data_IF_510738778346
#
_entry.id   IF_510738778346
#
_cell.length_a   1.000
_cell.length_b   1.000
_cell.length_c   1.000
_cell.angle_alpha   90.00
_cell.angle_beta   90.00
_cell.angle_gamma   90.00
#
_symmetry.space_group_name_H-M   'P 1'
#
loop_
_entity.id
_entity.type
_entity.pdbx_description
1 polymer ?
#
# COMPACT_ATOMS: atom_id res chain seq x y z
N UNK A 1 -31.92 23.08 2.96
CA UNK A 1 -30.25 23.32 3.26
C UNK A 1 -30.14 24.38 2.81
N UNK A 2 -28.88 24.88 3.72
CA UNK A 2 -28.96 27.03 3.76
C UNK A 2 -27.77 27.23 3.18
N UNK A 3 -27.41 28.10 2.61
CA UNK A 3 -26.05 28.29 1.85
C UNK A 3 -24.87 28.56 2.52
N UNK A 4 -25.20 28.67 3.82
CA UNK A 4 -23.87 28.62 5.27
C UNK A 4 -23.95 26.68 5.37
N UNK A 5 -24.69 25.71 5.22
CA UNK A 5 -24.61 24.14 5.48
C UNK A 5 -23.96 23.81 4.15
N UNK A 6 -24.20 24.42 2.80
CA UNK A 6 -23.47 23.77 1.42
C UNK A 6 -21.76 24.29 1.76
N UNK A 7 -21.66 25.47 2.32
CA UNK A 7 -20.42 26.06 2.87
C UNK A 7 -19.71 25.32 3.66
N UNK A 8 -20.03 24.76 4.99
CA UNK A 8 -19.49 24.18 6.36
C UNK A 8 -19.19 22.51 5.60
N UNK A 9 -19.94 22.05 4.66
CA UNK A 9 -19.74 20.82 4.41
C UNK A 9 -18.45 20.48 2.82
N UNK A 10 -18.48 21.50 2.44
CA UNK A 10 -17.51 21.84 1.24
C UNK A 10 -15.97 22.11 1.55
N UNK A 11 -16.26 22.69 3.07
CA UNK A 11 -15.03 22.67 3.82
C UNK A 11 -14.71 21.48 4.27
N UNK A 12 -15.54 20.90 4.83
CA UNK A 12 -14.89 19.84 5.93
C UNK A 12 -14.06 18.84 4.83
N UNK A 13 -14.98 18.43 3.69
CA UNK A 13 -14.65 17.79 2.27
C UNK A 13 -13.42 17.66 2.07
N UNK A 14 -12.92 19.13 1.58
CA UNK A 14 -11.86 20.20 1.78
C UNK A 14 -10.47 19.45 2.21
N UNK A 15 -10.89 19.17 3.82
CA UNK A 15 -10.14 19.14 5.15
C UNK A 15 -10.07 17.51 4.87
N UNK A 16 -10.68 17.08 4.85
CA UNK A 16 -10.90 15.59 4.56
C UNK A 16 -10.24 14.76 3.46
N UNK A 17 -9.86 15.92 2.42
CA UNK A 17 -8.45 15.01 1.30
C UNK A 17 -7.75 15.77 1.30
N UNK A 18 -7.49 16.71 2.07
CA UNK A 18 -5.79 17.45 2.27
C UNK A 18 -5.17 16.22 3.59
N UNK A 19 -6.47 15.87 4.20
CA UNK A 19 -5.58 14.57 5.00
C UNK A 19 -4.89 13.36 4.63
N UNK A 20 -6.29 13.02 3.60
CA UNK A 20 -5.66 12.08 2.76
C UNK A 20 -4.19 12.20 1.92
N UNK A 21 -3.88 13.34 1.49
CA UNK A 21 -3.13 13.57 0.72
C UNK A 21 -1.72 13.79 1.49
N UNK A 22 -1.94 14.38 2.68
CA UNK A 22 -0.92 13.67 3.77
C UNK A 22 -0.19 12.46 4.20
N UNK A 23 -1.21 12.11 4.30
CA UNK A 23 -1.26 10.46 4.98
C UNK A 23 -0.37 9.51 3.54
N UNK A 24 -0.99 10.02 2.43
CA UNK A 24 -0.09 9.29 1.19
C UNK A 24 1.34 10.10 0.99
N UNK A 25 1.34 11.35 1.35
CA UNK A 25 2.97 11.63 1.11
C UNK A 25 3.54 11.68 2.45
N UNK A 26 3.14 11.10 3.24
CA UNK A 26 3.46 10.70 4.76
C UNK A 26 4.04 9.42 4.25
N UNK A 27 3.40 8.43 3.71
CA UNK A 27 3.82 7.15 3.60
C UNK A 27 4.52 7.06 2.56
N UNK A 28 4.44 8.13 1.67
CA UNK A 28 5.68 7.85 0.06
C UNK A 28 7.08 8.28 1.14
N UNK A 29 7.57 9.05 1.90
CA UNK A 29 8.36 10.26 2.55
C UNK A 29 9.04 9.17 3.50
N UNK A 30 8.40 8.35 4.39
CA UNK A 30 8.35 7.47 5.59
C UNK A 30 8.14 7.97 6.93
N UNK A 31 7.22 9.06 6.65
CA UNK A 31 6.97 9.88 7.80
C UNK A 31 6.53 8.81 9.29
N UNK A 32 7.13 8.17 10.11
CA UNK A 32 5.89 7.41 11.24
C UNK A 32 5.39 8.30 11.61
N UNK A 33 6.24 9.02 12.08
CA UNK A 33 5.04 10.27 13.25
C UNK A 33 3.91 11.01 12.31
N UNK A 34 4.12 11.22 11.68
CA UNK A 34 2.84 11.92 10.16
C UNK A 34 1.88 11.02 10.10
N UNK A 35 1.99 9.77 9.89
CA UNK A 35 1.00 8.65 9.65
C UNK A 35 0.53 8.45 10.78
N UNK A 36 1.36 8.05 11.89
CA UNK A 36 0.55 8.01 13.19
C UNK A 36 -0.39 8.79 13.86
N UNK A 37 -0.34 10.19 13.73
CA UNK A 37 -1.19 11.14 13.83
C UNK A 37 -2.43 10.97 13.33
N UNK A 38 -2.10 10.77 12.08
CA UNK A 38 -3.10 10.80 10.72
C UNK A 38 -4.11 9.82 10.82
N UNK A 39 -3.62 8.76 11.63
CA UNK A 39 -4.27 7.17 12.10
C UNK A 39 -5.03 7.76 13.02
N UNK A 40 -4.24 8.58 13.99
CA UNK A 40 -5.20 9.01 15.29
C UNK A 40 -6.45 9.82 15.26
N UNK A 41 -6.20 10.34 14.18
CA UNK A 41 -7.04 11.61 13.56
C UNK A 41 -8.39 10.84 13.06
N UNK A 42 -8.40 9.12 12.75
CA UNK A 42 -9.16 8.49 11.94
C UNK A 42 -9.36 8.95 10.26
N UNK A 43 -7.75 8.93 10.07
CA UNK A 43 -8.15 9.05 8.54
C UNK A 43 -8.08 7.38 8.00
N UNK A 44 -8.98 7.12 7.14
CA UNK A 44 -8.83 5.39 6.87
C UNK A 44 -7.72 5.62 6.06
N UNK A 45 -7.10 4.62 6.40
CA UNK A 45 -5.68 3.98 5.84
C UNK A 45 -5.74 3.37 4.60
N UNK A 46 -6.71 3.07 4.31
CA UNK A 46 -7.37 2.61 2.60
C UNK A 46 -7.29 3.59 1.57
N UNK A 47 -7.46 4.95 2.35
CA UNK A 47 -7.90 6.19 1.00
C UNK A 47 -6.99 6.47 0.18
N UNK A 48 -7.12 6.83 -0.50
CA UNK A 48 -7.07 6.72 -2.55
C UNK A 48 -7.31 8.29 -3.11
N UNK A 49 -6.68 8.70 -3.79
CA UNK A 49 -6.86 9.89 -4.35
C UNK A 49 -6.79 9.75 -5.45
N UNK A 50 -7.94 9.10 -6.25
CA UNK A 50 -7.99 8.50 -7.84
C UNK A 50 -6.98 8.46 -8.27
N UNK A 51 -5.94 9.02 -8.90
CA UNK A 51 -4.30 8.89 -9.19
C UNK A 51 -3.70 8.03 -8.63
N UNK A 52 -3.62 8.19 -7.34
CA UNK A 52 -2.88 8.00 -6.00
C UNK A 52 -3.12 6.15 -5.81
N UNK A 53 -2.20 6.07 -5.78
CA UNK A 53 -2.25 4.31 -4.95
C UNK A 53 -1.90 4.79 -3.27
N UNK A 54 -2.94 3.94 -2.38
CA UNK A 54 -3.69 4.12 -1.24
C UNK A 54 -1.78 3.95 -0.39
N UNK A 55 -2.01 4.00 1.21
CA UNK A 55 -1.02 4.72 1.80
C UNK A 55 0.24 3.88 2.00
N UNK A 56 -0.63 2.34 2.02
CA UNK A 56 0.42 0.86 2.01
C UNK A 56 1.15 0.76 0.85
N UNK A 57 0.27 1.01 -0.46
CA UNK A 57 1.03 0.97 -1.63
C UNK A 57 2.41 2.29 -1.80
N UNK A 58 2.22 3.29 -1.48
CA UNK A 58 2.80 4.55 -1.21
C UNK A 58 3.81 3.69 -0.73
N UNK A 59 4.06 3.25 0.39
CA UNK A 59 4.99 2.56 1.62
C UNK A 59 5.68 1.40 1.09
N UNK A 60 4.96 0.56 0.46
CA UNK A 60 5.56 -0.05 -0.21
C UNK A 60 6.67 -0.13 -1.65
N UNK A 61 6.22 0.46 -2.16
CA UNK A 61 6.80 0.96 -3.49
C UNK A 61 8.31 1.81 -2.97
N UNK A 62 8.20 2.45 -1.71
CA UNK A 62 9.52 3.10 -1.34
C UNK A 62 9.59 2.28 -0.25
N UNK A 63 9.82 1.30 -0.28
CA UNK A 63 10.69 0.16 1.41
C UNK A 63 10.35 0.90 2.45
N UNK A 64 9.22 1.80 2.92
CA UNK A 64 8.70 2.35 4.13
C UNK A 64 8.61 1.28 4.98
N UNK A 65 9.35 0.44 5.66
CA UNK A 65 9.03 -0.95 6.19
C UNK A 65 8.00 -0.04 8.02
N UNK A 66 8.55 0.65 8.34
CA UNK A 66 7.98 1.05 9.47
C UNK A 66 6.29 1.41 9.56
N UNK A 67 6.15 2.66 8.17
CA UNK A 67 4.90 3.00 7.98
C UNK A 67 4.18 1.74 7.46
N UNK A 68 4.56 0.79 6.35
CA UNK A 68 3.64 -0.37 5.82
C UNK A 68 3.76 -1.28 7.10
N UNK A 69 4.25 -1.18 8.46
CA UNK A 69 3.65 -1.63 9.20
C UNK A 69 2.58 -1.26 10.54
N UNK A 70 2.95 -0.14 10.64
CA UNK A 70 1.62 0.67 11.06
C UNK A 70 0.51 0.93 10.10
N UNK A 71 0.62 1.06 8.94
CA UNK A 71 -0.73 0.91 8.25
C UNK A 71 -1.63 -0.57 8.14
N UNK A 72 -0.87 -1.67 8.63
CA UNK A 72 -1.25 -2.90 8.46
C UNK A 72 -1.97 -2.94 9.61
N UNK A 73 -0.83 -2.60 11.15
CA UNK A 73 -1.79 -2.57 12.22
C UNK A 73 -3.31 -1.78 12.15
N UNK A 74 -3.39 -0.57 11.39
CA UNK A 74 -3.99 -0.04 11.05
C UNK A 74 -5.27 -0.85 10.61
N UNK A 75 -5.29 -1.73 9.96
CA UNK A 75 -5.96 -2.90 8.77
C UNK A 75 -5.83 -2.12 7.89
N UNK A 76 -4.94 -1.94 7.17
CA UNK A 76 -4.79 -1.17 5.61
C UNK A 76 -5.09 -2.78 5.00
N UNK A 77 -5.80 -2.53 3.93
CA UNK A 77 -5.68 -3.85 2.92
C UNK A 77 -4.80 -4.21 2.37
N UNK A 78 -3.88 -5.31 2.71
CA UNK A 78 -2.72 -6.03 1.90
C UNK A 78 -2.90 -6.07 0.58
N UNK A 79 -4.03 -6.65 0.21
CA UNK A 79 -4.69 -7.04 -1.56
C UNK A 79 -5.18 -5.81 -2.12
N UNK A 80 -5.00 -4.31 -1.51
CA UNK A 80 -5.81 -3.25 -2.32
C UNK A 80 -4.79 -2.74 -3.78
N UNK A 81 -5.64 -3.63 -4.57
CA UNK A 81 -4.91 -3.29 -6.31
C UNK A 81 -4.83 -2.22 -6.02
N UNK A 82 -4.01 -1.19 -7.50
CA UNK A 82 -4.76 0.09 -7.80
C UNK A 82 -5.26 -0.28 -9.12
N UNK A 83 -6.20 1.43 -10.05
CA UNK A 83 -7.05 1.15 -10.37
C UNK A 83 -6.14 1.00 -12.08
N UNK A 84 -4.74 1.39 -12.04
CA UNK A 84 -4.37 1.09 -13.07
C UNK A 84 -3.53 -0.12 -13.66
N UNK A 85 -3.10 -0.90 -13.07
CA UNK A 85 -2.42 -2.13 -13.53
C UNK A 85 -3.20 -3.60 -12.47
N UNK A 86 -3.74 -3.24 -11.52
CA UNK A 86 -3.84 -4.23 -10.73
C UNK A 86 -2.70 -4.48 -9.34
N UNK A 87 -2.20 -3.55 -9.61
CA UNK A 87 -0.79 -3.44 -8.93
C UNK A 87 -0.80 -3.68 -7.09
N UNK A 88 -0.65 -4.88 -6.55
CA UNK A 88 -1.05 -4.88 -5.22
C UNK A 88 0.19 -4.42 -4.00
N UNK A 89 0.03 -3.71 -3.18
CA UNK A 89 1.33 -3.85 -2.30
C UNK A 89 2.34 -4.42 -2.67
N UNK A 90 2.06 -5.67 -2.57
CA UNK A 90 3.51 -6.71 -2.86
C UNK A 90 3.86 -6.75 -4.14
N UNK A 91 3.01 -6.81 -5.33
CA UNK A 91 3.77 -6.04 -6.44
C UNK A 91 4.39 -4.99 -6.76
N UNK A 92 4.54 -3.72 -5.46
CA UNK A 92 5.30 -2.73 -6.04
C UNK A 92 6.27 -2.62 -4.61
N UNK A 93 6.09 -3.26 -3.63
CA UNK A 93 7.41 -4.08 -3.17
C UNK A 93 8.43 -4.97 -3.93
N UNK A 94 8.04 -5.67 -4.96
CA UNK A 94 8.78 -6.42 -5.44
C UNK A 94 9.42 -6.43 -6.55
N UNK A 95 8.35 -5.01 -7.41
CA UNK A 95 9.22 -4.37 -8.37
C UNK A 95 10.44 -3.40 -8.32
N UNK A 96 10.09 -2.91 -6.89
CA UNK A 96 11.79 -2.04 -6.57
C UNK A 96 11.79 -2.62 -5.72
N UNK A 97 12.69 -4.34 -4.82
CA UNK A 97 13.38 -4.61 -4.64
C UNK A 97 13.11 -4.90 -3.20
N UNK A 98 12.16 -4.25 -2.24
CA UNK A 98 12.08 -4.18 -1.00
C UNK A 98 11.84 -5.19 -0.18
N UNK A 99 12.86 -6.27 0.19
CA UNK A 99 12.95 -7.35 0.83
C UNK A 99 12.23 -7.69 1.74
N UNK A 100 12.29 -6.53 3.08
CA UNK A 100 12.37 -6.23 4.40
C UNK A 100 10.87 -5.77 3.93
N UNK A 101 10.02 -5.06 3.15
CA UNK A 101 8.23 -4.97 3.14
C UNK A 101 7.64 -6.26 2.64
N UNK A 102 8.68 -6.81 1.68
CA UNK A 102 7.95 -7.78 1.29
C UNK A 102 7.79 -9.24 2.05
N UNK A 103 8.68 -9.51 2.99
CA UNK A 103 8.23 -9.87 4.57
C UNK A 103 7.35 -9.93 5.51
N UNK A 104 6.88 -8.23 5.31
CA UNK A 104 6.03 -8.09 6.33
C UNK A 104 4.76 -8.23 5.33
N UNK A 105 4.85 -7.94 4.27
CA UNK A 105 3.19 -8.13 3.63
C UNK A 105 2.87 -9.27 3.11
N UNK A 106 4.14 -10.45 3.23
CA UNK A 106 3.49 -11.87 2.99
C UNK A 106 3.19 -12.26 4.65
N UNK A 107 3.98 -11.77 5.83
CA UNK A 107 3.08 -12.13 7.14
C UNK A 107 2.05 -11.75 7.44
N UNK A 108 1.23 -10.60 6.75
CA UNK A 108 0.12 -10.39 6.86
C UNK A 108 -0.65 -11.08 5.88
N UNK A 109 -0.50 -11.69 5.06
CA UNK A 109 -1.74 -12.49 4.50
C UNK A 109 -1.42 -12.15 3.04
N UNK A 110 -0.46 -11.33 2.22
CA UNK A 110 -0.51 -10.96 1.02
C UNK A 110 -0.46 -12.51 0.26
N UNK A 111 -1.31 -12.46 -0.71
CA UNK A 111 -1.20 -13.56 -1.89
C UNK A 111 0.00 -13.17 -2.73
N UNK A 112 0.98 -14.37 -2.57
CA UNK A 112 1.94 -14.35 -3.54
C UNK A 112 1.89 -14.63 -4.85
N UNK A 113 0.77 -15.10 -5.70
CA UNK A 113 0.36 -15.83 -6.72
C UNK A 113 -0.70 -14.91 -7.61
N UNK A 114 -1.07 -13.55 -6.59
CA UNK A 114 -1.97 -12.78 -7.55
C UNK A 114 -1.31 -12.34 -8.29
N UNK A 115 -2.13 -12.21 -9.42
CA UNK A 115 -1.46 -11.69 -10.94
C UNK A 115 -2.31 -10.55 -10.97
N UNK A 116 -1.32 -9.31 -11.61
CA UNK A 116 -1.91 -7.84 -12.38
C UNK A 116 -2.42 -7.98 -13.28
N UNK A 117 -2.73 -6.87 -14.43
CA UNK A 117 -3.63 -6.82 -15.55
C UNK A 117 -2.81 -7.39 -16.56
N UNK A 118 -1.44 -7.33 -16.39
CA UNK A 118 -0.51 -8.37 -17.13
C UNK A 118 -0.48 -9.54 -17.29
N UNK A 119 -0.90 -10.11 -16.41
CA UNK A 119 -0.50 -11.68 -15.94
C UNK A 119 0.65 -11.74 -14.93
N UNK A 120 1.54 -10.93 -14.85
CA UNK A 120 2.15 -11.02 -14.21
C UNK A 120 2.00 -11.50 -12.28
N UNK A 121 2.61 -11.89 -11.63
CA UNK A 121 3.02 -12.11 -10.33
C UNK A 121 4.03 -11.32 -9.75
N UNK A 122 4.11 -11.10 -7.98
CA UNK A 122 4.94 -9.82 -7.70
C UNK A 122 6.30 -10.70 -8.36
N UNK A 123 6.32 -12.00 -7.82
CA UNK A 123 8.10 -12.48 -8.50
C UNK A 123 8.28 -12.34 -10.05
N UNK A 124 7.81 -12.11 -11.05
CA UNK A 124 7.85 -11.96 -12.14
C UNK A 124 8.04 -10.37 -12.42
N UNK A 125 7.52 -9.65 -11.81
CA UNK A 125 7.84 -8.38 -11.46
C UNK A 125 9.26 -7.97 -11.05
N UNK A 126 10.02 -9.12 -9.53
CA UNK A 126 10.82 -8.49 -9.06
C UNK A 126 11.80 -9.31 -9.86
N UNK A 127 11.44 -10.72 -11.03
CA UNK A 127 12.28 -11.33 -11.89
C UNK A 127 12.67 -9.83 -12.78
N UNK A 128 11.81 -9.27 -13.48
CA UNK A 128 12.17 -8.64 -14.50
C UNK A 128 12.58 -7.05 -14.05
N UNK A 129 12.81 -6.60 -12.66
CA UNK A 129 14.24 -5.82 -12.50
C UNK A 129 15.30 -5.96 -12.11
N UNK A 130 15.36 -7.41 -11.51
CA UNK A 130 16.77 -7.69 -11.66
C UNK A 130 17.07 -8.37 -9.94
N UNK A 131 15.39 -8.24 -9.03
CA UNK A 131 15.77 -8.12 -8.06
C UNK A 131 15.43 -9.40 -7.88
N UNK A 132 16.49 -10.50 -7.76
CA UNK A 132 16.63 -11.77 -7.21
C UNK A 132 16.55 -12.39 -6.35
N UNK A 133 16.93 -11.73 -5.36
CA UNK A 133 16.79 -12.50 -3.55
C UNK A 133 15.02 -12.22 -3.71
N UNK A 134 14.60 -11.09 -3.98
CA UNK A 134 13.11 -10.93 -3.83
C UNK A 134 12.11 -12.00 -4.49
N UNK A 135 12.52 -12.23 -5.86
CA UNK A 135 11.64 -12.97 -6.35
C UNK A 135 12.20 -14.56 -5.83
N UNK A 136 13.02 -14.70 -5.51
CA UNK A 136 13.35 -16.30 -4.91
C UNK A 136 12.32 -16.47 -3.85
N UNK A 137 11.99 -15.22 -3.02
CA UNK A 137 11.50 -14.94 -1.31
C UNK A 137 9.92 -15.38 -2.02
N UNK A 138 9.31 -14.85 -2.87
CA UNK A 138 8.05 -14.51 -3.14
C UNK A 138 7.96 -16.30 -4.02
N UNK A 139 8.56 -17.08 -4.94
CA UNK A 139 8.56 -18.48 -5.44
C UNK A 139 8.91 -18.90 -3.88
N UNK A 140 9.13 -19.39 -2.72
CA UNK A 140 9.27 -19.82 -2.14
C UNK A 140 8.07 -19.88 -1.16
N UNK A 141 7.52 -18.33 -0.57
CA UNK A 141 6.29 -17.77 -0.23
C UNK A 141 5.16 -19.18 -0.91
N UNK A 142 5.06 -18.74 -2.48
CA UNK A 142 3.67 -19.33 -3.25
C UNK A 142 4.26 -21.05 -3.21
N UNK A 143 5.29 -21.83 -3.03
CA UNK A 143 5.47 -23.26 -3.53
C UNK A 143 4.78 -23.26 -1.65
N UNK A 144 4.84 -23.04 -0.38
CA UNK A 144 4.24 -22.96 0.78
C UNK A 144 2.64 -23.20 1.03
N UNK A 145 2.26 -21.79 0.05
CA UNK A 145 0.91 -22.28 0.62
C UNK A 145 0.07 -23.34 -0.77
N UNK A 146 0.75 -23.86 -1.50
CA UNK A 146 0.38 -24.90 -2.42
C UNK A 146 0.08 -26.58 -1.35
N UNK A 147 0.84 -26.25 -0.26
CA UNK A 147 1.46 -27.72 0.24
C UNK A 147 0.58 -27.47 1.78
N UNK A 148 -0.81 -27.17 1.72
CA UNK A 148 -1.52 -27.21 2.75
C UNK A 148 -2.56 -27.17 2.34
#
# INVERSE_FOLDING_TARGET
MSRAERSSRSKEEKVALERVERLLSASRRGEVPSVQLLLEERVDPNASLGIACGPLQQAAAHGQTEVAKLLIQAAADVHLADDDDHSTPLHLAAEFGHAEVVRLLLQAGAQPGELDTFGRCPADKATECGHAEVARMLQEAARGHANT
#
